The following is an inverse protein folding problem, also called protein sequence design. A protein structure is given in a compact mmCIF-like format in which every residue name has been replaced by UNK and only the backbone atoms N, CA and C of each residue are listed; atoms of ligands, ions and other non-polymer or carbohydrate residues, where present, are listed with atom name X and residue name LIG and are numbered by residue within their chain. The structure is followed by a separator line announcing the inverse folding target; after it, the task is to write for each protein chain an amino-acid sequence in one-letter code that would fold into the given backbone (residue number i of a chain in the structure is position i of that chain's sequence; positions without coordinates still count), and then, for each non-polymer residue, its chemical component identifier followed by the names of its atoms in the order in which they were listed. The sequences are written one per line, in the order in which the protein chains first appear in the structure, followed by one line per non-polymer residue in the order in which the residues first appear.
data_IF_570055904082
#
_entry.id   IF_570055904082
#
_cell.length_a   1.000
_cell.length_b   1.000
_cell.length_c   1.000
_cell.angle_alpha   90.00
_cell.angle_beta   90.00
_cell.angle_gamma   90.00
#
_symmetry.space_group_name_H-M   'P 1'
#
loop_
_entity.id
_entity.type
_entity.pdbx_description
1 polymer ?
#
# COMPACT_ATOMS: atom_id res chain seq x y z
N UNK A 1 -18.17 -36.01 -8.93
CA UNK A 1 -18.46 -34.68 -8.09
C UNK A 1 -16.88 -33.98 -7.55
N UNK A 2 -16.26 -35.36 -7.06
CA UNK A 2 -14.92 -34.60 -6.25
C UNK A 2 -13.74 -34.32 -7.88
N UNK A 3 -14.05 -35.46 -9.20
CA UNK A 3 -13.11 -34.85 -10.14
C UNK A 3 -13.30 -33.47 -10.44
N UNK A 4 -14.61 -32.86 -10.78
CA UNK A 4 -14.92 -31.73 -11.01
C UNK A 4 -14.48 -30.73 -10.27
N UNK A 5 -14.13 -31.00 -9.35
CA UNK A 5 -13.87 -29.83 -8.12
C UNK A 5 -12.06 -29.98 -7.99
N UNK A 6 -11.48 -30.94 -8.39
CA UNK A 6 -10.30 -31.58 -8.69
C UNK A 6 -9.91 -30.61 -10.16
N UNK A 7 -10.61 -30.79 -11.11
CA UNK A 7 -10.70 -30.04 -12.23
C UNK A 7 -10.24 -28.72 -12.26
N UNK A 8 -11.55 -27.78 -11.96
CA UNK A 8 -11.41 -26.94 -11.11
C UNK A 8 -10.73 -25.80 -10.94
N UNK A 9 -10.04 -27.05 -9.46
CA UNK A 9 -9.31 -26.19 -8.57
C UNK A 9 -7.96 -25.60 -9.87
N UNK A 10 -7.66 -27.08 -10.41
CA UNK A 10 -6.61 -27.09 -11.42
C UNK A 10 -6.22 -26.23 -12.86
N UNK A 11 -7.60 -26.39 -13.02
CA UNK A 11 -7.72 -25.21 -13.85
C UNK A 11 -7.29 -23.45 -13.68
N UNK A 12 -8.31 -23.73 -12.34
CA UNK A 12 -7.94 -22.08 -11.70
C UNK A 12 -6.32 -21.53 -11.11
N UNK A 13 -5.81 -22.85 -10.93
CA UNK A 13 -4.04 -22.96 -10.32
C UNK A 13 -3.14 -22.44 -12.02
N UNK A 14 -3.37 -22.85 -13.02
CA UNK A 14 -3.04 -22.53 -14.41
C UNK A 14 -2.84 -21.21 -14.30
N UNK A 15 -3.25 -20.23 -14.22
CA UNK A 15 -2.96 -18.88 -14.20
C UNK A 15 -1.70 -18.30 -13.15
N UNK A 16 -2.45 -18.43 -12.18
CA UNK A 16 -1.20 -18.24 -11.02
C UNK A 16 0.02 -18.96 -11.37
N UNK A 17 0.29 -20.11 -12.06
CA UNK A 17 1.66 -20.82 -12.07
C UNK A 17 2.65 -21.05 -13.66
N UNK A 18 1.39 -20.14 -14.02
CA UNK A 18 2.19 -19.92 -15.75
C UNK A 18 2.76 -18.62 -15.59
N UNK A 19 2.30 -18.00 -14.96
CA UNK A 19 2.62 -16.11 -15.10
C UNK A 19 4.04 -15.70 -14.11
N UNK A 20 4.74 -15.59 -15.20
CA UNK A 20 5.74 -14.65 -14.28
C UNK A 20 5.56 -13.84 -13.36
N UNK A 21 4.73 -12.78 -14.22
CA UNK A 21 4.61 -11.17 -13.21
C UNK A 21 3.96 -11.54 -12.22
N UNK A 22 4.56 -10.85 -11.07
CA UNK A 22 3.73 -10.34 -9.48
C UNK A 22 3.57 -11.60 -8.90
N UNK A 23 4.02 -12.37 -8.87
CA UNK A 23 3.55 -13.91 -8.46
C UNK A 23 3.91 -13.67 -6.32
N UNK A 24 3.25 -13.74 -5.84
CA UNK A 24 1.87 -14.60 -6.11
C UNK A 24 0.35 -13.60 -6.23
N UNK A 25 0.03 -13.48 -7.31
CA UNK A 25 -1.30 -12.64 -7.87
C UNK A 25 -2.22 -12.77 -6.90
N UNK A 26 -2.41 -12.15 -6.30
CA UNK A 26 -4.11 -12.50 -5.48
C UNK A 26 -5.16 -12.45 -6.52
N UNK A 27 -5.64 -11.42 -7.48
CA UNK A 27 -6.33 -11.28 -8.42
C UNK A 27 -6.51 -13.19 -9.30
N UNK A 28 -5.47 -13.50 -9.60
CA UNK A 28 -5.57 -14.41 -10.63
C UNK A 28 -5.51 -15.72 -9.74
N UNK A 29 -5.53 -15.90 -8.53
CA UNK A 29 -5.93 -16.76 -7.19
C UNK A 29 -7.41 -16.74 -7.04
N UNK A 30 -8.37 -15.63 -7.45
CA UNK A 30 -9.36 -16.01 -6.98
C UNK A 30 -10.29 -16.61 -7.38
N UNK A 31 -10.06 -17.28 -8.60
CA UNK A 31 -11.09 -18.27 -9.09
C UNK A 31 -10.55 -19.58 -8.01
N UNK A 32 -9.28 -19.75 -6.98
CA UNK A 32 -9.42 -20.71 -6.81
C UNK A 32 -10.22 -20.84 -5.26
N UNK A 33 -10.54 -19.87 -4.98
CA UNK A 33 -11.46 -19.69 -3.68
C UNK A 33 -12.58 -20.75 -3.30
N UNK A 34 -13.40 -20.43 -4.59
CA UNK A 34 -14.69 -21.26 -4.48
C UNK A 34 -14.73 -22.93 -4.53
N UNK A 35 -13.90 -23.55 -5.28
CA UNK A 35 -13.25 -25.39 -4.83
C UNK A 35 -12.50 -25.46 -3.86
N UNK A 36 -11.78 -24.38 -3.10
CA UNK A 36 -11.12 -24.85 -1.96
C UNK A 36 -12.30 -24.32 -0.91
N UNK A 37 -13.14 -23.50 -0.45
CA UNK A 37 -13.66 -23.65 0.41
C UNK A 37 -15.00 -24.90 0.01
N UNK A 38 -15.31 -24.94 -0.72
CA UNK A 38 -16.33 -26.51 -1.37
C UNK A 38 -15.12 -27.78 -0.59
N UNK A 39 -13.80 -27.93 -0.93
CA UNK A 39 -12.84 -29.32 -0.25
C UNK A 39 -13.50 -28.82 1.47
N UNK A 40 -13.16 -28.00 1.75
CA UNK A 40 -13.28 -27.25 3.32
C UNK A 40 -14.68 -27.60 4.16
N UNK A 41 -15.50 -27.15 3.16
CA UNK A 41 -16.55 -27.77 4.10
C UNK A 41 -17.08 -29.18 3.64
N UNK A 42 -16.66 -30.03 2.47
CA UNK A 42 -16.72 -31.35 2.74
C UNK A 42 -15.91 -31.77 3.30
N UNK A 43 -14.61 -31.65 3.98
CA UNK A 43 -13.90 -31.69 4.83
C UNK A 43 -14.21 -31.64 6.72
N UNK A 44 -15.45 -30.84 6.66
CA UNK A 44 -15.69 -30.15 7.91
C UNK A 44 -17.18 -30.70 8.34
N UNK A 45 -17.82 -31.26 6.90
CA UNK A 45 -19.10 -32.10 7.22
C UNK A 45 -18.39 -33.31 7.32
N UNK A 46 -17.91 -34.22 6.81
CA UNK A 46 -17.21 -35.35 7.34
C UNK A 46 -17.02 -35.96 8.39
N UNK A 47 -16.14 -35.02 8.74
CA UNK A 47 -15.57 -34.79 10.33
C UNK A 47 -16.43 -34.53 10.94
N UNK A 48 -17.61 -34.17 10.86
CA UNK A 48 -18.57 -33.75 11.76
C UNK A 48 -19.33 -35.41 11.53
N UNK A 49 -19.45 -35.79 10.81
CA UNK A 49 -20.40 -37.19 10.79
C UNK A 49 -19.64 -38.21 11.18
N UNK A 50 -18.09 -38.14 11.43
CA UNK A 50 -17.14 -39.27 11.64
C UNK A 50 -17.55 -39.27 13.18
N UNK A 51 -17.28 -37.96 13.72
CA UNK A 51 -17.60 -37.53 15.34
C UNK A 51 -18.89 -37.59 16.09
N UNK A 52 -20.16 -37.58 15.37
CA UNK A 52 -21.66 -37.86 15.52
C UNK A 52 -21.41 -39.46 15.45
N UNK A 53 -21.02 -40.42 14.54
CA UNK A 53 -21.41 -42.15 14.77
C UNK A 53 -20.19 -42.24 16.09
N UNK A 54 -19.18 -42.00 16.08
CA UNK A 54 -18.42 -42.52 17.52
C UNK A 54 -18.49 -42.06 18.82
N UNK A 55 -18.71 -40.01 19.11
CA UNK A 55 -18.79 -39.36 20.45
C UNK A 55 -20.43 -39.28 20.80
N UNK A 56 -21.57 -39.07 19.70
CA UNK A 56 -22.62 -38.83 19.97
C UNK A 56 -22.92 -37.24 19.70
N UNK A 57 -23.80 -36.98 19.50
CA UNK A 57 -24.39 -35.82 19.00
C UNK A 57 -23.96 -34.34 19.98
N UNK A 58 -24.28 -34.77 21.06
CA UNK A 58 -23.50 -33.70 22.26
C UNK A 58 -22.21 -33.05 21.63
N UNK A 59 -21.27 -34.48 21.67
CA UNK A 59 -19.70 -34.47 21.69
C UNK A 59 -19.63 -33.41 20.30
N UNK A 60 -20.21 -34.17 18.97
CA UNK A 60 -19.60 -33.45 18.33
C UNK A 60 -20.10 -32.00 17.71
N UNK A 61 -21.40 -31.83 17.91
CA UNK A 61 -22.05 -30.25 18.67
C UNK A 61 -20.77 -29.60 19.20
N UNK A 62 -20.39 -29.54 20.44
CA UNK A 62 -19.36 -29.20 20.76
C UNK A 62 -17.92 -28.70 20.44
N UNK A 63 -17.76 -30.21 19.70
CA UNK A 63 -16.50 -29.80 18.99
C UNK A 63 -16.29 -29.24 17.37
N UNK A 64 -17.65 -29.19 17.07
CA UNK A 64 -17.90 -28.35 15.99
C UNK A 64 -17.71 -26.70 16.41
N UNK A 65 -18.23 -26.66 17.59
CA UNK A 65 -18.26 -25.01 18.29
C UNK A 65 -17.03 -24.64 18.71
N UNK A 66 -16.32 -25.56 18.85
CA UNK A 66 -15.08 -24.99 19.73
C UNK A 66 -14.10 -25.05 17.97
N UNK A 67 -14.12 -25.95 16.95
CA UNK A 67 -13.44 -25.44 15.98
C UNK A 67 -14.19 -24.48 15.34
N UNK A 68 -15.03 -23.91 15.16
CA UNK A 68 -15.81 -22.47 14.76
C UNK A 68 -14.74 -21.75 15.38
N UNK A 69 -14.80 -21.42 16.78
CA UNK A 69 -14.40 -20.73 17.76
C UNK A 69 -12.78 -20.58 17.31
N UNK A 70 -11.92 -21.09 17.56
CA UNK A 70 -10.58 -21.65 17.12
C UNK A 70 -10.56 -20.98 15.57
N UNK A 71 -10.76 -21.35 14.85
CA UNK A 71 -10.83 -20.70 13.67
C UNK A 71 -10.98 -19.33 13.52
N UNK A 72 -12.22 -18.83 13.86
CA UNK A 72 -12.31 -17.34 14.00
C UNK A 72 -11.08 -16.60 14.78
N UNK A 73 -10.72 -16.94 16.28
CA UNK A 73 -9.67 -16.55 16.78
C UNK A 73 -8.62 -16.62 15.58
N UNK A 74 -8.13 -17.92 15.45
CA UNK A 74 -6.97 -17.81 14.86
C UNK A 74 -7.04 -17.06 13.34
N UNK A 75 -7.71 -16.97 12.43
CA UNK A 75 -8.24 -16.23 11.54
C UNK A 75 -8.37 -14.26 12.12
N UNK A 76 -8.37 -14.58 12.98
CA UNK A 76 -9.09 -12.81 13.66
C UNK A 76 -7.45 -12.19 13.46
N UNK A 77 -6.62 -13.42 14.53
CA UNK A 77 -5.28 -12.65 14.83
C UNK A 77 -4.26 -12.85 14.14
N UNK A 78 -4.12 -14.05 13.49
CA UNK A 78 -3.35 -14.06 11.43
C UNK A 78 -3.36 -12.52 10.97
N UNK A 79 -4.80 -11.96 11.26
CA UNK A 79 -5.43 -11.22 10.04
C UNK A 79 -5.36 -9.92 10.66
N UNK A 80 -5.46 -9.57 12.12
CA UNK A 80 -5.50 -8.42 12.28
C UNK A 80 -3.95 -7.87 13.37
N UNK A 81 -3.39 -9.01 13.77
CA UNK A 81 -2.31 -8.98 14.61
C UNK A 81 -1.33 -9.48 13.76
N UNK A 82 -0.96 -10.43 13.29
CA UNK A 82 0.41 -10.75 12.33
C UNK A 82 0.59 -9.70 11.14
N UNK A 83 -0.64 -9.70 10.09
CA UNK A 83 -0.37 -9.35 8.39
C UNK A 83 -0.70 -8.18 8.42
N UNK A 84 -1.84 -7.23 8.97
CA UNK A 84 -2.60 -5.84 9.33
C UNK A 84 -1.15 -4.84 9.82
N UNK A 85 -0.22 -5.77 10.84
CA UNK A 85 0.65 -4.85 11.35
C UNK A 85 2.52 -5.21 10.44
N UNK A 86 2.04 -5.98 9.42
CA UNK A 86 3.40 -6.20 9.13
C UNK A 86 3.43 -5.27 8.04
N UNK A 87 5.38 -5.20 8.11
CA UNK A 87 5.88 -3.77 7.43
C UNK A 87 5.79 -4.05 6.01
N UNK A 88 5.71 -5.36 5.59
CA UNK A 88 5.60 -5.78 3.80
C UNK A 88 4.20 -5.41 3.40
N UNK A 89 2.92 -5.28 4.95
CA UNK A 89 1.49 -5.00 4.07
C UNK A 89 1.45 -3.64 4.10
N UNK A 90 1.85 -2.98 5.07
CA UNK A 90 2.17 -1.28 5.36
C UNK A 90 2.73 -0.88 3.45
N UNK A 91 3.62 -1.52 3.24
CA UNK A 91 4.61 -0.82 2.09
C UNK A 91 3.61 -1.40 1.11
N UNK A 92 3.33 -2.25 0.65
CA UNK A 92 2.41 -3.14 0.06
C UNK A 92 0.81 -2.10 -0.23
N UNK A 93 0.46 -1.75 0.53
CA UNK A 93 -0.93 -0.69 0.90
C UNK A 93 -0.47 1.00 0.42
N UNK A 94 0.98 1.14 0.37
CA UNK A 94 1.40 2.70 -0.07
C UNK A 94 1.30 3.55 1.22
N UNK A 95 1.13 2.95 2.51
CA UNK A 95 0.92 3.69 3.44
C UNK A 95 2.14 5.01 3.81
N UNK A 96 3.19 4.94 3.80
CA UNK A 96 4.50 5.84 3.12
C UNK A 96 3.74 7.11 2.44
N UNK A 97 3.34 7.04 1.57
CA UNK A 97 2.46 7.38 0.43
C UNK A 97 1.28 8.15 0.95
N UNK A 98 0.40 7.71 2.08
CA UNK A 98 -0.83 8.52 2.72
C UNK A 98 -0.35 9.14 4.17
N UNK A 99 0.80 8.86 4.14
CA UNK A 99 1.27 9.60 4.88
C UNK A 99 1.75 10.94 5.04
N UNK A 100 2.33 10.91 3.81
CA UNK A 100 2.73 12.05 3.47
C UNK A 100 1.18 13.07 3.24
N UNK A 101 0.22 12.46 2.31
CA UNK A 101 -0.88 13.09 1.96
C UNK A 101 -1.26 13.61 3.13
N UNK A 102 -1.62 12.91 4.01
CA UNK A 102 -2.42 13.61 5.41
C UNK A 102 -1.52 14.68 6.09
N UNK A 103 -0.05 14.63 6.43
CA UNK A 103 0.74 15.62 6.46
C UNK A 103 0.49 17.00 5.50
N UNK A 104 0.47 16.57 4.38
CA UNK A 104 0.14 18.00 3.46
C UNK A 104 -0.97 19.04 3.49
N UNK A 105 -1.92 18.13 4.26
CA UNK A 105 -3.18 18.90 4.70
C UNK A 105 -2.85 19.68 5.76
N UNK A 106 -1.92 19.91 6.60
CA UNK A 106 -1.68 20.34 7.92
C UNK A 106 -0.64 21.69 7.53
N UNK A 107 0.15 21.41 5.88
CA UNK A 107 0.99 22.79 5.69
C UNK A 107 0.17 23.71 5.52
N UNK A 108 0.72 25.29 5.58
CA UNK A 108 -0.07 26.42 5.20
C UNK A 108 -0.14 26.53 3.49
N UNK A 109 -1.63 26.78 3.47
CA UNK A 109 -1.87 27.16 2.13
C UNK A 109 -0.96 27.66 1.47
N UNK A 110 -0.44 28.72 1.95
CA UNK A 110 0.64 29.77 1.47
C UNK A 110 2.49 29.24 1.24
N UNK A 111 2.49 28.13 1.74
CA UNK A 111 3.63 28.05 1.54
C UNK A 111 3.48 26.40 0.46
N UNK A 112 4.64 26.63 -1.02
CA UNK A 112 4.72 26.23 -1.98
C UNK A 112 4.69 24.02 -1.85
N UNK A 113 4.30 23.43 -1.86
CA UNK A 113 4.39 22.10 -1.43
C UNK A 113 5.13 20.97 -2.92
N UNK A 114 6.52 21.10 -3.04
CA UNK A 114 7.11 20.39 -3.88
C UNK A 114 6.97 18.89 -3.77
N UNK A 115 6.08 18.08 -4.05
CA UNK A 115 6.24 16.48 -3.88
C UNK A 115 6.77 16.09 -4.41
N UNK A 116 7.69 15.36 -4.75
CA UNK A 116 8.90 14.52 -5.44
C UNK A 116 8.19 13.09 -5.11
N UNK A 117 8.20 12.62 -6.80
CA UNK A 117 7.56 11.16 -7.10
C UNK A 117 8.26 10.58 -8.13
N UNK A 118 8.42 9.91 -7.56
CA UNK A 118 8.94 8.43 -9.11
C UNK A 118 7.67 8.65 -10.27
N UNK A 119 8.55 8.75 -11.52
CA UNK A 119 7.48 8.72 -12.31
C UNK A 119 8.13 6.96 -13.55
N UNK A 120 7.61 5.88 -13.14
CA UNK A 120 7.76 4.54 -13.68
C UNK A 120 7.51 4.40 -15.13
N UNK A 121 5.95 5.21 -14.60
CA UNK A 121 5.39 4.96 -15.52
C UNK A 121 4.59 6.40 -16.43
N UNK A 122 4.56 6.63 -18.23
CA UNK A 122 3.63 7.89 -18.10
C UNK A 122 2.18 7.69 -17.94
N UNK A 123 1.47 8.56 -16.93
CA UNK A 123 0.33 8.67 -16.58
C UNK A 123 -0.10 9.20 -18.15
N UNK A 124 -1.47 9.23 -18.46
CA UNK A 124 -2.35 10.54 -19.24
C UNK A 124 -2.10 12.14 -18.79
N UNK A 125 -1.95 11.82 -17.62
CA UNK A 125 -2.62 13.39 -16.73
C UNK A 125 -0.67 13.54 -16.79
N UNK A 126 0.26 13.42 -16.72
CA UNK A 126 1.68 13.80 -16.86
C UNK A 126 1.98 13.85 -15.09
N UNK A 127 1.37 13.15 -14.31
CA UNK A 127 1.16 12.80 -13.07
C UNK A 127 1.38 11.11 -12.47
N UNK A 128 2.77 10.81 -11.86
CA UNK A 128 3.10 9.17 -11.89
C UNK A 128 2.30 8.59 -10.65
N UNK A 129 1.80 7.49 -10.68
CA UNK A 129 0.90 6.52 -10.49
C UNK A 129 1.22 6.90 -8.73
N UNK A 130 2.30 6.73 -8.18
CA UNK A 130 2.20 6.74 -6.75
C UNK A 130 1.98 8.14 -5.73
N UNK A 131 1.93 9.43 -7.15
CA UNK A 131 1.36 10.23 -6.80
C UNK A 131 -0.58 10.66 -6.61
N UNK A 132 -0.97 9.56 -6.90
CA UNK A 132 -2.44 10.06 -7.11
C UNK A 132 -3.26 9.76 -5.82
N UNK A 133 -2.62 8.89 -4.70
CA UNK A 133 -3.04 8.58 -3.49
C UNK A 133 -3.00 10.11 -2.73
N UNK A 134 -1.91 10.34 -2.71
CA UNK A 134 -1.41 11.68 -2.09
C UNK A 134 -2.77 12.72 -3.06
N UNK A 135 -2.73 12.84 -4.11
CA UNK A 135 -3.53 13.92 -5.09
C UNK A 135 -5.39 13.27 -4.30
N UNK A 136 -5.67 12.33 -4.45
CA UNK A 136 -6.85 11.89 -3.51
C UNK A 136 -6.85 12.24 -2.30
N UNK A 137 -5.78 12.01 -1.63
CA UNK A 137 -5.87 12.53 0.34
C UNK A 137 -5.91 14.11 0.34
N UNK A 138 -5.10 14.98 -0.76
CA UNK A 138 -5.27 16.65 -0.60
C UNK A 138 -6.32 16.74 -1.68
N UNK A 139 -7.07 16.51 -2.11
CA UNK A 139 -8.04 16.92 -3.14
C UNK A 139 -7.19 17.85 -4.44
N UNK A 140 -6.78 17.14 -5.19
CA UNK A 140 -5.67 18.26 -6.18
C UNK A 140 -5.45 17.26 -7.44
N UNK A 141 -6.84 16.64 -7.63
CA UNK A 141 -6.62 16.01 -9.03
C UNK A 141 -6.54 17.15 -10.83
N UNK A 142 -7.11 18.06 -10.06
CA UNK A 142 -7.48 19.56 -11.13
C UNK A 142 -6.40 20.06 -10.74
N UNK A 143 -5.93 20.97 -12.22
CA UNK A 143 -4.46 22.23 -11.78
C UNK A 143 -5.52 23.37 -11.18
N UNK A 144 -6.30 23.94 -11.61
CA UNK A 144 -6.98 24.54 -10.29
C UNK A 144 -7.16 24.18 -9.02
N UNK A 145 -7.06 23.48 -8.46
CA UNK A 145 -6.88 22.43 -7.21
C UNK A 145 -5.60 22.60 -6.53
N UNK A 146 -4.67 22.14 -7.35
CA UNK A 146 -3.23 22.30 -7.41
C UNK A 146 -2.64 23.89 -7.17
N UNK A 147 -2.81 24.33 -7.88
CA UNK A 147 -2.74 25.79 -7.75
C UNK A 147 -3.08 26.81 -6.64
N UNK A 148 -4.45 26.25 -6.32
CA UNK A 148 -5.49 26.62 -4.56
C UNK A 148 -4.30 26.30 -3.73
N UNK A 149 -4.14 25.19 -3.49
CA UNK A 149 -3.08 24.83 -2.70
C UNK A 149 -1.75 24.77 -2.84
N UNK A 150 -1.23 25.44 -3.50
CA UNK A 150 0.27 25.28 -3.76
C UNK A 150 1.25 23.99 -3.60
N UNK A 151 0.47 23.05 -4.94
CA UNK A 151 1.14 22.26 -4.57
C UNK A 151 1.40 21.75 -5.81
N UNK A 152 3.12 21.01 -5.75
CA UNK A 152 3.83 20.82 -7.37
C UNK A 152 4.06 19.30 -7.37
N UNK A 153 3.61 18.29 -8.15
CA UNK A 153 4.38 17.13 -7.77
C UNK A 153 5.52 17.26 -9.47
N UNK A 154 6.80 16.60 -8.65
CA UNK A 154 7.80 17.13 -9.75
C UNK A 154 8.87 15.45 -9.69
N UNK A 155 9.30 15.63 -11.12
CA UNK A 155 10.65 14.22 -10.64
C UNK A 155 11.72 14.60 -9.79
N UNK A 156 12.12 13.84 -9.75
CA UNK A 156 13.85 13.49 -8.84
C UNK A 156 14.48 14.69 -9.68
N UNK A 157 14.71 14.35 -10.87
CA UNK A 157 15.58 15.20 -11.71
C UNK A 157 15.64 16.86 -11.88
N UNK A 158 14.22 17.06 -11.93
CA UNK A 158 13.62 18.46 -11.40
C UNK A 158 13.87 18.99 -9.95
N UNK A 159 14.02 18.58 -9.40
CA UNK A 159 14.08 19.01 -7.88
C UNK A 159 14.89 19.82 -7.53
N UNK A 160 16.09 19.72 -8.42
CA UNK A 160 17.37 20.53 -7.85
C UNK A 160 16.79 22.08 -8.92
N UNK A 161 16.12 22.38 -9.40
CA UNK A 161 16.07 23.50 -10.73
C UNK A 161 14.88 23.82 -9.76
N UNK A 162 13.87 23.22 -9.00
CA UNK A 162 12.87 23.62 -9.03
C UNK A 162 13.00 24.59 -7.68
N UNK A 163 13.79 23.95 -6.53
CA UNK A 163 14.52 24.53 -5.74
C UNK A 163 15.48 25.98 -5.74
N UNK A 164 16.19 25.64 -6.84
CA UNK A 164 16.74 26.78 -7.70
C UNK A 164 15.67 28.29 -7.42
N UNK A 165 14.77 27.56 -8.34
CA UNK A 165 14.25 28.67 -9.00
C UNK A 165 13.27 29.37 -7.42
N UNK A 166 12.82 28.37 -6.72
CA UNK A 166 11.79 29.10 -5.47
C UNK A 166 12.98 30.14 -4.65
N UNK A 167 14.09 29.40 -4.21
CA UNK A 167 15.23 30.80 -3.88
C UNK A 167 15.27 31.88 -3.83
N UNK A 168 15.35 31.69 -5.88
CA UNK A 168 15.43 33.15 -5.99
C UNK A 168 14.36 33.98 -5.99
N UNK A 169 13.59 33.42 -6.43
CA UNK A 169 12.02 33.99 -6.31
C UNK A 169 11.37 34.66 -4.35
N UNK A 170 12.80 33.65 -3.52
CA UNK A 170 12.50 33.56 -2.00
C UNK A 170 10.98 33.10 -1.64
N UNK A 171 10.20 32.16 -2.59
CA UNK A 171 9.34 31.76 -2.10
C UNK A 171 9.20 31.06 -0.91
N UNK A 172 8.43 30.27 -0.24
CA UNK A 172 7.89 29.88 0.96
C UNK A 172 7.30 28.76 0.52
N UNK A 173 8.73 27.44 0.48
CA UNK A 173 8.40 25.80 -0.15
C UNK A 173 9.05 25.32 1.34
N UNK A 174 8.24 24.05 0.97
CA UNK A 174 8.84 23.01 1.38
C UNK A 174 8.26 21.51 0.70
N UNK A 175 9.80 21.01 0.39
CA UNK A 175 9.75 19.08 -0.06
C UNK A 175 9.52 18.41 0.48
N UNK A 176 8.47 17.53 -0.21
CA UNK A 176 8.12 16.48 0.70
C UNK A 176 9.16 14.84 -0.51
N UNK A 177 9.46 13.94 0.09
CA UNK A 177 10.14 12.61 -0.37
C UNK A 177 9.88 11.60 0.38
N UNK A 178 10.04 10.28 -0.10
CA UNK A 178 9.99 9.11 0.58
C UNK A 178 11.08 8.74 1.22
N UNK A 179 11.68 7.90 2.59
CA UNK A 179 12.26 7.61 3.03
C UNK A 179 12.72 6.46 2.14
N UNK A 180 13.39 5.87 1.08
CA UNK A 180 14.01 5.26 0.34
C UNK A 180 15.41 5.59 -0.02
N UNK A 181 16.22 4.60 -0.02
CA UNK A 181 17.38 4.56 -0.36
C UNK A 181 17.91 5.35 -2.02
N UNK A 182 16.72 5.30 -2.46
CA UNK A 182 16.62 6.23 -4.09
C UNK A 182 16.66 7.66 -3.97
N UNK A 183 16.29 8.11 -3.02
CA UNK A 183 15.98 9.63 -2.61
C UNK A 183 17.16 9.74 -1.50
N UNK A 184 18.44 9.10 -0.83
CA UNK A 184 19.11 9.47 0.05
C UNK A 184 19.87 10.19 -0.71
N UNK A 185 20.67 9.65 -1.78
CA UNK A 185 21.40 9.99 -3.32
C UNK A 185 20.85 11.80 -3.02
N UNK A 186 19.82 11.99 -3.66
CA UNK A 186 19.23 12.67 -3.91
C UNK A 186 19.08 13.86 -2.56
N UNK A 187 18.92 13.71 -1.69
CA UNK A 187 19.19 14.30 -0.34
C UNK A 187 20.28 14.84 -0.12
N UNK A 188 21.46 13.85 -0.15
CA UNK A 188 22.93 14.38 -0.20
C UNK A 188 23.25 15.67 -1.14
N UNK A 189 22.92 15.41 -2.40
CA UNK A 189 23.11 16.54 -3.44
C UNK A 189 22.87 17.58 -2.64
N UNK A 190 21.40 17.93 -2.84
CA UNK A 190 20.29 19.01 -2.22
C UNK A 190 20.86 19.65 -1.26
N UNK A 191 21.15 18.91 -0.03
CA UNK A 191 22.11 19.35 1.09
C UNK A 191 23.53 19.99 0.48
N UNK A 192 24.37 19.50 -0.28
CA UNK A 192 25.43 19.88 -0.57
C UNK A 192 25.60 21.03 -1.57
N UNK A 193 24.34 20.97 -1.86
CA UNK A 193 24.44 22.38 -3.38
C UNK A 193 23.50 23.37 -2.55
N UNK A 194 22.50 23.29 -1.59
CA UNK A 194 21.82 23.99 -0.82
C UNK A 194 22.02 23.83 0.63
N UNK A 195 23.30 24.35 1.23
CA UNK A 195 23.19 24.46 2.41
C UNK A 195 22.56 25.20 3.61
N UNK A 196 21.91 25.99 3.18
CA UNK A 196 20.90 26.70 3.72
C UNK A 196 19.40 26.21 4.19
N UNK A 197 19.38 24.48 3.64
CA UNK A 197 18.60 23.70 3.67
C UNK A 197 17.84 23.14 5.33
N UNK A 198 17.01 23.13 5.77
CA UNK A 198 17.01 21.85 7.01
C UNK A 198 15.78 21.04 6.39
N UNK A 199 16.38 19.95 6.59
CA UNK A 199 15.71 18.84 6.63
C UNK A 199 15.14 18.05 7.89
N UNK A 200 14.56 17.77 7.74
CA UNK A 200 13.30 16.59 9.07
C UNK A 200 12.62 15.28 8.42
N UNK A 201 13.21 14.50 9.15
CA UNK A 201 12.65 13.38 8.47
C UNK A 201 11.69 12.90 10.09
N UNK A 202 10.53 12.65 9.52
CA UNK A 202 9.10 11.99 10.18
C UNK A 202 9.13 10.35 9.52
N UNK A 203 9.70 9.68 10.31
CA UNK A 203 8.97 7.98 10.03
C UNK A 203 9.30 8.00 8.50
N UNK A 204 8.44 8.23 7.51
CA UNK A 204 8.17 7.32 5.68
C UNK A 204 8.77 8.10 5.29
N UNK A 205 8.79 9.71 5.94
CA UNK A 205 9.01 10.22 5.15
C UNK A 205 10.05 11.75 5.83
N UNK A 206 10.98 12.33 4.01
CA UNK A 206 11.32 13.37 4.67
C UNK A 206 11.02 14.59 3.92
N UNK A 207 10.99 15.78 4.85
CA UNK A 207 10.71 17.83 4.28
C UNK A 207 11.69 17.82 4.82
N UNK A 208 11.86 18.84 3.14
CA UNK A 208 13.59 19.54 3.39
C UNK A 208 12.67 20.95 2.97
N UNK A 209 12.97 22.16 3.77
CA UNK A 209 12.94 23.61 3.32
C UNK A 209 13.87 24.48 4.02
N UNK A 210 13.88 25.87 3.65
CA UNK A 210 14.77 26.73 3.99
C UNK A 210 14.45 27.00 5.44
N UNK A 211 15.74 27.28 5.69
CA UNK A 211 16.29 27.86 7.31
C UNK A 211 16.06 29.20 7.41
N UNK A 212 14.36 29.04 8.48
CA UNK A 212 14.49 30.84 8.73
C UNK A 212 14.80 31.33 9.77
#
# INVERSE_FOLDING_TARGET
RLITLFSWLGLMSLPVTLTQEGLPHALRSIGMIAPIMLFAGYGAYSSYEFLLKRAGEKKAAAAAFLACIAILLSTHYAYFSLWAKDTATARAFSTDVSHIGYHLRTVSAETTKLVVTELPWPDLRAVGTPAQTIMFLTDTFTDKKRHAKNMEYIAAWETETRIETALDKKEQFAVFLLNNPANDTLIQNLLTRFPQLLVTTSGEFTRIEPRT
#
